data_IF_655573568124
#
_entry.id   IF_655573568124
#
_cell.length_a   1.000
_cell.length_b   1.000
_cell.length_c   1.000
_cell.angle_alpha   90.00
_cell.angle_beta   90.00
_cell.angle_gamma   90.00
#
_symmetry.space_group_name_H-M   'P 1'
#
loop_
_entity.id
_entity.type
_entity.pdbx_description
1 polymer ?
#
# COMPACT_ATOMS: atom_id res chain seq x y z
N UNK A 1 -26.23 -19.43 51.80
CA UNK A 1 -27.65 -18.40 51.36
C UNK A 1 -27.14 -17.16 50.46
N UNK A 2 -27.04 -18.20 48.96
CA UNK A 2 -27.99 -18.44 48.04
C UNK A 2 -29.50 -17.21 48.04
N UNK A 3 -28.70 -16.51 47.66
CA UNK A 3 -29.77 -15.03 46.94
C UNK A 3 -29.31 -14.03 45.63
N UNK A 4 -29.69 -15.38 44.43
CA UNK A 4 -29.89 -14.48 43.15
C UNK A 4 -28.62 -14.27 42.29
N UNK A 5 -28.56 -15.25 41.55
CA UNK A 5 -29.28 -16.15 40.31
C UNK A 5 -29.73 -15.00 39.50
N UNK A 6 -29.55 -14.95 38.09
CA UNK A 6 -29.52 -14.46 37.00
C UNK A 6 -28.61 -13.03 37.21
N UNK A 7 -28.13 -12.78 36.11
CA UNK A 7 -28.03 -12.22 34.54
C UNK A 7 -26.99 -13.05 34.04
N UNK A 8 -26.76 -14.29 33.36
CA UNK A 8 -25.95 -14.61 32.30
C UNK A 8 -26.76 -13.34 31.20
N UNK A 9 -25.19 -12.20 30.31
CA UNK A 9 -25.60 -11.69 29.60
C UNK A 9 -24.25 -11.83 28.57
N UNK A 10 -24.64 -13.21 28.43
CA UNK A 10 -23.23 -13.49 27.11
C UNK A 10 -23.55 -12.52 25.82
N UNK A 11 -22.75 -11.71 25.74
CA UNK A 11 -23.04 -10.59 24.65
C UNK A 11 -22.18 -11.37 23.15
N UNK A 12 -22.71 -12.59 22.98
CA UNK A 12 -21.86 -12.88 21.23
C UNK A 12 -22.73 -11.67 20.46
N UNK A 13 -21.32 -11.08 20.24
CA UNK A 13 -20.99 -10.09 18.79
C UNK A 13 -20.47 -11.09 18.00
N UNK A 14 -22.34 -11.61 17.32
CA UNK A 14 -22.04 -12.14 15.93
C UNK A 14 -21.26 -11.12 15.34
N UNK A 15 -20.49 -10.83 14.72
CA UNK A 15 -20.01 -10.02 13.40
C UNK A 15 -20.16 -10.41 12.57
N UNK A 16 -21.41 -10.51 11.44
CA UNK A 16 -21.55 -10.85 10.29
C UNK A 16 -20.11 -10.94 9.13
N UNK A 17 -20.13 -12.00 8.60
CA UNK A 17 -18.93 -11.90 7.43
C UNK A 17 -19.55 -11.30 6.29
N UNK A 18 -19.36 -10.09 6.26
CA UNK A 18 -19.62 -9.08 4.81
C UNK A 18 -18.88 -9.62 4.14
N UNK A 19 -19.56 -11.06 3.43
CA UNK A 19 -18.92 -11.70 1.63
C UNK A 19 -19.92 -10.37 0.45
N UNK A 20 -18.91 -9.55 0.49
CA UNK A 20 -19.54 -8.81 -0.28
C UNK A 20 -19.01 -9.36 -1.72
N UNK A 21 -20.16 -9.27 -2.93
CA UNK A 21 -19.22 -9.65 -4.10
C UNK A 21 -18.25 -9.26 -4.64
N UNK A 22 -17.26 -10.62 -4.92
CA UNK A 22 -16.07 -9.84 -5.75
C UNK A 22 -16.60 -9.18 -7.10
N UNK A 23 -15.96 -7.84 -7.15
CA UNK A 23 -15.97 -6.97 -8.10
C UNK A 23 -15.14 -8.02 -9.22
N UNK A 24 -15.91 -8.36 -10.25
CA UNK A 24 -15.57 -9.46 -12.24
C UNK A 24 -14.51 -8.58 -12.17
N UNK A 25 -13.49 -9.14 -12.95
CA UNK A 25 -12.08 -8.99 -13.27
C UNK A 25 -12.70 -7.56 -14.36
N UNK A 26 -12.39 -6.45 -14.02
CA UNK A 26 -12.58 -5.53 -15.28
C UNK A 26 -11.52 -5.55 -16.13
N UNK A 27 -11.81 -5.67 -17.63
CA UNK A 27 -11.15 -5.64 -18.70
C UNK A 27 -10.04 -5.00 -18.36
N UNK A 28 -8.50 -5.14 -19.23
CA UNK A 28 -7.00 -4.90 -19.04
C UNK A 28 -7.90 -3.57 -19.45
N UNK A 29 -7.38 -2.34 -18.51
CA UNK A 29 -6.90 -1.24 -18.37
C UNK A 29 -6.11 -1.20 -19.92
N UNK A 30 -6.25 -0.20 -21.14
CA UNK A 30 -5.90 -0.08 -21.81
C UNK A 30 -4.77 1.20 -21.11
N UNK A 31 -3.67 1.22 -21.34
CA UNK A 31 -2.29 1.97 -21.00
C UNK A 31 -2.93 3.51 -20.70
N UNK A 32 -3.49 3.88 -20.33
CA UNK A 32 -4.09 5.50 -19.93
C UNK A 32 -2.49 5.97 -20.46
N UNK A 33 -2.41 7.63 -21.47
CA UNK A 33 -1.31 7.52 -21.58
C UNK A 33 -0.61 8.86 -20.57
N UNK A 34 0.55 8.28 -20.57
CA UNK A 34 1.65 8.95 -19.70
C UNK A 34 1.01 10.50 -19.03
N UNK A 35 0.52 10.27 -17.88
CA UNK A 35 -0.10 11.66 -17.18
C UNK A 35 1.27 12.67 -17.33
N UNK A 36 0.94 13.41 -18.37
CA UNK A 36 2.14 15.02 -18.00
C UNK A 36 0.55 15.87 -17.68
N UNK A 37 1.27 16.92 -16.74
CA UNK A 37 1.28 18.01 -16.97
C UNK A 37 1.48 18.81 -15.00
N UNK A 38 2.13 19.55 -14.97
CA UNK A 38 2.49 20.48 -14.08
C UNK A 38 3.85 20.43 -13.08
N UNK A 39 4.97 21.59 -13.39
CA UNK A 39 5.47 21.40 -12.35
C UNK A 39 5.63 22.07 -11.04
N UNK A 40 6.56 21.18 -10.13
CA UNK A 40 6.84 21.56 -8.90
C UNK A 40 7.05 20.32 -8.06
N UNK A 41 6.74 19.14 -7.93
CA UNK A 41 6.83 17.86 -7.56
C UNK A 41 8.23 16.91 -8.12
N UNK A 42 9.23 16.53 -7.46
CA UNK A 42 9.87 16.01 -7.70
C UNK A 42 9.85 14.51 -8.51
N UNK A 43 9.45 14.32 -9.69
CA UNK A 43 9.33 13.45 -10.60
C UNK A 43 9.95 12.15 -10.31
N UNK A 44 9.52 11.39 -10.43
CA UNK A 44 9.89 9.88 -10.61
C UNK A 44 11.17 9.47 -11.58
N UNK A 45 11.79 9.15 -11.48
CA UNK A 45 12.79 8.94 -12.52
C UNK A 45 12.23 8.16 -13.80
N UNK A 46 11.89 8.75 -15.06
CA UNK A 46 11.25 8.31 -15.95
C UNK A 46 12.12 6.66 -16.71
N UNK A 47 11.54 5.89 -16.44
CA UNK A 47 11.68 4.60 -17.10
C UNK A 47 11.55 3.56 -15.87
N UNK A 48 12.28 2.17 -16.36
CA UNK A 48 12.18 1.17 -15.26
C UNK A 48 13.09 1.57 -13.82
N UNK A 49 12.86 1.51 -13.02
CA UNK A 49 14.02 1.56 -11.90
C UNK A 49 15.24 0.96 -11.90
N UNK A 50 16.43 0.98 -11.57
CA UNK A 50 17.71 0.33 -11.75
C UNK A 50 17.31 -1.35 -10.94
N UNK A 51 17.95 -2.22 -10.54
CA UNK A 51 17.90 -3.31 -10.04
C UNK A 51 18.28 -3.18 -8.88
N UNK A 52 19.29 -2.28 -8.50
CA UNK A 52 19.26 -1.56 -7.06
C UNK A 52 18.29 -1.43 -6.10
N UNK A 53 17.53 -1.16 -6.93
CA UNK A 53 16.39 -0.54 -6.02
C UNK A 53 15.22 -1.54 -6.05
N UNK A 54 15.15 -3.33 -6.40
CA UNK A 54 14.46 -3.84 -6.12
C UNK A 54 14.73 -4.32 -4.90
N UNK A 55 13.55 -4.81 -3.93
CA UNK A 55 13.49 -5.55 -2.69
C UNK A 55 14.07 -6.88 -2.36
N UNK A 56 14.69 -7.13 -0.86
CA UNK A 56 15.51 -8.17 -0.96
C UNK A 56 14.52 -9.33 -0.91
N UNK A 57 13.08 -9.13 -0.87
CA UNK A 57 12.09 -10.12 -0.40
C UNK A 57 11.42 -9.91 -2.02
N UNK A 58 10.44 -11.41 -1.64
CA UNK A 58 9.70 -11.55 -3.09
C UNK A 58 8.44 -10.89 -2.75
N UNK A 59 7.87 -9.62 -3.72
CA UNK A 59 6.78 -9.03 -3.63
C UNK A 59 5.19 -9.41 -4.54
N UNK A 60 5.45 -10.17 -5.58
CA UNK A 60 4.89 -11.11 -6.18
C UNK A 60 4.04 -11.21 -6.22
N UNK A 61 3.40 -11.57 -4.69
CA UNK A 61 1.89 -12.02 -4.03
C UNK A 61 0.84 -10.54 -3.87
N UNK A 62 1.83 -9.44 -3.80
CA UNK A 62 1.51 -8.13 -3.43
C UNK A 62 0.60 -7.25 -4.87
N UNK A 63 -0.17 -6.03 -4.70
CA UNK A 63 -1.07 -5.89 -5.43
C UNK A 63 0.55 -5.05 -6.23
N UNK A 64 0.11 -4.43 -7.55
CA UNK A 64 1.15 -3.22 -8.65
C UNK A 64 1.72 -2.28 -7.86
N UNK A 65 0.34 -1.70 -7.02
CA UNK A 65 0.58 -0.22 -6.46
C UNK A 65 1.57 -0.89 -5.19
N UNK A 66 1.48 -1.52 -4.24
CA UNK A 66 2.15 -2.09 -3.29
C UNK A 66 2.95 -2.57 -3.40
N UNK A 67 3.79 -2.68 -4.84
CA UNK A 67 5.44 -3.29 -4.81
C UNK A 67 5.42 -1.49 -5.54
N UNK A 68 5.17 -0.79 -5.88
CA UNK A 68 5.61 0.08 -6.85
C UNK A 68 5.72 1.61 -5.08
N UNK A 69 4.59 1.61 -4.53
CA UNK A 69 4.82 2.45 -3.39
C UNK A 69 5.65 1.54 -2.72
N UNK A 70 5.61 0.47 -2.32
CA UNK A 70 6.95 -0.10 -1.57
C UNK A 70 8.41 0.38 -1.75
N UNK A 71 8.58 0.39 -2.89
CA UNK A 71 10.39 0.35 -3.66
C UNK A 71 10.57 2.07 -3.47
N UNK A 72 9.74 3.22 -3.49
CA UNK A 72 9.29 4.22 -3.34
C UNK A 72 9.54 4.40 -1.87
N UNK A 73 8.87 4.63 -1.30
CA UNK A 73 9.46 4.34 0.39
C UNK A 73 10.45 3.69 1.13
N UNK A 74 11.26 2.71 0.32
CA UNK A 74 12.59 2.22 1.03
C UNK A 74 13.37 2.85 0.59
N UNK A 75 13.37 3.47 -1.15
CA UNK A 75 14.07 4.19 -1.79
C UNK A 75 14.56 5.91 -0.79
N UNK A 76 13.40 6.61 -0.41
CA UNK A 76 12.76 7.35 0.15
C UNK A 76 13.70 7.13 1.44
N UNK A 77 13.55 6.45 2.14
CA UNK A 77 14.00 5.59 3.66
C UNK A 77 15.42 6.02 3.44
N UNK A 78 15.98 5.36 2.61
CA UNK A 78 17.70 5.45 2.20
C UNK A 78 18.26 6.54 1.78
N UNK A 79 16.98 7.84 1.04
CA UNK A 79 17.87 8.92 0.72
C UNK A 79 18.62 8.79 -0.35
N UNK A 80 18.21 7.66 -1.36
CA UNK A 80 18.93 7.76 -2.80
C UNK A 80 18.21 8.53 -3.90
N UNK A 81 18.42 8.79 -4.53
CA UNK A 81 17.97 9.46 -6.24
C UNK A 81 16.76 8.93 -6.61
N UNK A 82 16.15 7.46 -6.40
CA UNK A 82 14.93 7.62 -6.69
C UNK A 82 13.96 7.26 -5.55
N UNK A 83 14.38 7.48 -4.35
CA UNK A 83 13.09 8.56 -3.30
C UNK A 83 12.10 9.36 -3.94
N UNK A 84 11.08 8.79 -4.05
CA UNK A 84 9.73 9.52 -4.39
C UNK A 84 8.62 9.23 -3.64
N UNK A 85 7.77 10.28 -3.63
CA UNK A 85 6.36 10.11 -2.54
C UNK A 85 5.90 10.47 -3.67
N UNK A 86 4.79 9.76 -4.77
CA UNK A 86 3.71 10.64 -5.04
C UNK A 86 2.56 10.88 -4.14
N UNK A 87 2.72 11.97 -3.95
CA UNK A 87 1.46 12.73 -2.74
C UNK A 87 0.06 12.75 -3.22
N UNK A 88 -0.46 12.93 -4.67
CA UNK A 88 -1.66 12.80 -5.68
C UNK A 88 -1.94 11.37 -5.02
N UNK A 89 -1.09 10.14 -5.64
CA UNK A 89 -1.37 8.86 -5.27
C UNK A 89 -1.39 8.28 -4.54
N UNK A 90 -0.63 9.01 -2.93
CA UNK A 90 -0.60 8.28 -1.65
C UNK A 90 -1.93 8.95 -0.89
N UNK A 91 -2.34 9.77 -1.86
CA UNK A 91 -3.61 10.54 -1.05
C UNK A 91 -5.12 9.64 -1.43
N UNK A 92 -4.99 9.20 -2.84
CA UNK A 92 -6.20 8.57 -3.88
C UNK A 92 -5.93 6.89 -3.86
N UNK A 93 -4.59 6.14 -3.72
CA UNK A 93 -4.39 4.88 -3.62
C UNK A 93 -4.21 4.30 -2.34
N UNK A 94 -4.86 3.49 -1.42
CA UNK A 94 -4.61 3.13 -0.50
C UNK A 94 -3.38 2.45 -0.74
N UNK A 95 -3.84 0.83 -1.78
CA UNK A 95 -2.34 0.42 -1.93
C UNK A 95 -1.43 0.96 -2.17
N UNK A 96 -0.74 1.84 -2.79
CA UNK A 96 0.22 2.79 -2.96
C UNK A 96 0.92 3.64 -1.46
N UNK A 97 -0.30 3.77 -1.00
CA UNK A 97 0.18 4.28 0.35
C UNK A 97 0.66 3.31 1.51
N UNK A 98 -0.19 1.90 1.35
CA UNK A 98 0.23 0.83 2.67
C UNK A 98 2.06 0.93 1.68
N UNK A 99 2.17 0.60 0.97
CA UNK A 99 3.34 0.16 0.52
C UNK A 99 4.28 1.23 0.73
N UNK A 100 3.76 2.30 0.16
CA UNK A 100 4.73 3.37 0.85
C UNK A 100 5.34 3.62 1.92
N UNK A 101 3.95 3.50 2.87
CA UNK A 101 4.86 2.99 4.41
C UNK A 101 5.31 1.76 5.11
N UNK A 102 5.19 1.37 4.63
CA UNK A 102 6.05 -0.16 4.89
C UNK A 102 7.19 0.11 4.15
N UNK A 103 7.74 0.58 3.32
CA UNK A 103 8.90 0.53 2.39
C UNK A 103 9.78 1.57 3.03
N UNK A 104 9.21 2.65 3.88
CA UNK A 104 9.71 3.52 3.98
C UNK A 104 10.48 3.19 5.43
N UNK A 105 9.00 2.67 6.38
CA UNK A 105 9.64 1.86 7.90
C UNK A 105 10.28 0.79 8.28
N UNK A 106 10.60 0.04 6.88
CA UNK A 106 11.50 -1.30 7.35
C UNK A 106 12.54 -1.04 6.70
N UNK A 107 13.18 -0.09 5.65
CA UNK A 107 14.05 0.53 4.94
C UNK A 107 15.08 1.52 6.06
N UNK A 108 13.69 2.39 6.32
CA UNK A 108 14.61 3.43 7.99
C UNK A 108 15.15 2.21 8.95
N UNK A 109 14.42 1.42 9.33
CA UNK A 109 14.21 0.66 10.72
C UNK A 109 16.54 -0.61 10.40
N UNK A 110 16.50 -0.49 8.91
CA UNK A 110 18.27 -1.22 8.58
C UNK A 110 18.64 -0.26 8.19
N UNK A 111 18.74 1.18 8.31
CA UNK A 111 19.82 2.23 8.05
C UNK A 111 20.42 2.40 9.96
#
# INVERSE_FOLDING_TARGET
MFRILAMLSIVLIVGCTTTGPLPSPTKPAKPLPESQTTPTQPQRPAGPLPPSTRPTYNLSGYPPATREGYIDGCETAKKTRYGYKDEQRYLSDSQYRMGWDDGFAICQMRR
#
